data_IF_176229554124
#
_entry.id   IF_176229554124
#
_cell.length_a   1.000
_cell.length_b   1.000
_cell.length_c   1.000
_cell.angle_alpha   90.00
_cell.angle_beta   90.00
_cell.angle_gamma   90.00
#
_symmetry.space_group_name_H-M   'P 1'
#
loop_
_entity.id
_entity.type
_entity.pdbx_description
1 polymer ?
#
# COMPACT_ATOMS: atom_id res chain seq x y z
N UNK A 1 29.65 -14.78 -12.94
CA UNK A 1 29.81 -13.71 -11.84
C UNK A 1 27.89 -13.91 -11.27
N UNK A 2 27.90 -14.18 -10.02
CA UNK A 2 26.82 -14.81 -9.09
C UNK A 2 26.77 -13.44 -8.59
N UNK A 3 25.58 -12.42 -9.31
CA UNK A 3 24.86 -11.22 -8.28
C UNK A 3 24.65 -11.89 -7.19
N UNK A 4 25.07 -11.84 -5.75
CA UNK A 4 24.40 -12.27 -4.70
C UNK A 4 23.28 -11.39 -4.34
N UNK A 5 22.07 -12.10 -4.44
CA UNK A 5 20.94 -11.31 -3.76
C UNK A 5 20.93 -10.58 -2.15
N UNK A 6 20.70 -9.16 -2.29
CA UNK A 6 20.86 -8.61 -1.23
C UNK A 6 19.91 -9.91 -0.01
N UNK A 7 20.74 -9.75 1.26
CA UNK A 7 20.37 -11.07 2.23
C UNK A 7 18.81 -10.11 2.48
N UNK A 8 18.00 -10.96 2.42
CA UNK A 8 16.50 -9.92 2.75
C UNK A 8 16.00 -10.57 4.38
N UNK A 9 16.05 -9.44 4.97
CA UNK A 9 16.18 -9.13 6.45
C UNK A 9 15.15 -9.93 6.90
N UNK A 10 14.79 -10.14 8.22
CA UNK A 10 13.80 -10.84 8.59
C UNK A 10 12.59 -9.77 8.40
N UNK A 11 11.78 -9.81 8.29
CA UNK A 11 10.15 -9.06 8.14
C UNK A 11 9.29 -9.51 9.18
N UNK A 12 8.97 -8.28 10.21
CA UNK A 12 8.34 -8.30 11.22
C UNK A 12 6.66 -7.98 11.03
N UNK A 13 6.11 -8.98 11.88
CA UNK A 13 4.56 -8.32 11.63
C UNK A 13 4.18 -6.90 12.50
N UNK A 14 3.47 -6.32 11.71
CA UNK A 14 3.07 -5.46 12.37
C UNK A 14 2.16 -5.30 13.51
N UNK A 15 2.19 -5.40 15.12
CA UNK A 15 1.69 -5.98 16.03
C UNK A 15 1.08 -4.91 17.11
N UNK A 16 1.80 -3.27 17.03
CA UNK A 16 1.62 -2.22 18.12
C UNK A 16 1.97 -1.28 16.90
N UNK A 17 1.58 0.18 17.17
CA UNK A 17 1.78 1.42 16.69
C UNK A 17 3.51 1.53 17.64
N UNK A 18 4.11 2.34 16.49
CA UNK A 18 5.52 2.04 16.63
C UNK A 18 6.04 3.78 16.55
N UNK A 19 6.97 4.59 17.52
CA UNK A 19 7.28 5.65 17.46
C UNK A 19 8.58 6.08 16.38
N UNK A 20 8.76 7.60 16.65
CA UNK A 20 10.34 7.60 15.37
C UNK A 20 11.58 6.89 16.13
N UNK A 21 11.49 6.80 17.56
CA UNK A 21 12.96 6.07 17.83
C UNK A 21 12.60 4.65 17.61
N UNK A 22 12.03 4.04 16.92
CA UNK A 22 11.42 2.74 17.20
C UNK A 22 12.00 1.70 16.23
N UNK A 23 12.08 2.92 15.05
CA UNK A 23 12.36 2.60 13.65
C UNK A 23 14.39 2.96 13.12
N UNK A 24 14.40 1.95 12.57
CA UNK A 24 15.95 1.67 11.79
C UNK A 24 16.00 1.87 10.00
N UNK A 25 16.93 1.94 9.71
CA UNK A 25 16.88 2.06 8.26
C UNK A 25 17.23 0.88 8.69
N UNK A 26 16.26 0.57 6.85
CA UNK A 26 16.18 -1.23 6.63
C UNK A 26 15.23 -2.64 7.29
N UNK A 27 14.91 -1.81 8.57
CA UNK A 27 13.47 -2.67 9.11
C UNK A 27 12.35 -3.02 8.25
N UNK A 28 12.24 -3.81 7.96
CA UNK A 28 11.01 -4.37 7.51
C UNK A 28 9.74 -5.25 7.84
N UNK A 29 9.06 -4.54 7.46
CA UNK A 29 7.66 -4.75 7.69
C UNK A 29 6.61 -5.44 6.88
N UNK A 30 5.18 -6.19 7.53
CA UNK A 30 4.03 -7.07 6.01
C UNK A 30 3.15 -6.96 7.19
N UNK A 31 2.39 -6.57 6.50
CA UNK A 31 0.84 -6.30 7.13
C UNK A 31 -0.08 -7.58 6.55
N UNK A 32 -1.19 -7.96 7.87
CA UNK A 32 -1.92 -8.96 7.37
C UNK A 32 -2.72 -8.60 5.65
N UNK A 33 -3.24 -9.77 5.23
CA UNK A 33 -3.86 -9.76 4.04
C UNK A 33 -4.85 -9.13 3.81
N UNK A 34 -5.36 -8.40 3.02
CA UNK A 34 -6.96 -8.38 2.95
C UNK A 34 -7.63 -8.78 1.42
N UNK A 35 -8.65 -9.10 1.10
CA UNK A 35 -9.89 -9.39 -0.17
C UNK A 35 -9.83 -7.99 -0.50
N UNK A 36 -9.94 -8.11 -1.83
CA UNK A 36 -10.55 -6.87 -2.73
C UNK A 36 -12.27 -7.61 -2.94
N UNK A 37 -12.97 -6.67 -2.70
CA UNK A 37 -14.24 -7.07 -2.72
C UNK A 37 -15.25 -6.40 -3.80
N UNK A 38 -16.37 -6.99 -4.34
CA UNK A 38 -17.09 -6.13 -5.26
C UNK A 38 -17.58 -4.50 -4.20
N UNK A 39 -18.08 -4.95 -3.31
CA UNK A 39 -18.40 -4.11 -1.97
C UNK A 39 -17.10 -2.60 -2.33
N UNK A 40 -16.00 -3.51 -2.14
CA UNK A 40 -15.37 -2.26 -2.13
C UNK A 40 -14.73 -1.19 -3.83
N UNK A 41 -14.90 -2.16 -4.70
CA UNK A 41 -14.96 -1.05 -6.11
C UNK A 41 -16.53 -0.13 -6.10
N UNK A 42 -17.52 -0.92 -5.65
CA UNK A 42 -19.05 0.01 -5.81
C UNK A 42 -18.65 0.99 -4.90
N UNK A 43 -18.00 0.92 -4.21
CA UNK A 43 -18.44 2.35 -2.82
C UNK A 43 -17.12 3.02 -3.51
N UNK A 44 -15.65 2.77 -3.93
CA UNK A 44 -14.92 3.42 -4.28
C UNK A 44 -15.54 4.67 -5.44
N UNK A 45 -16.60 3.73 -6.51
CA UNK A 45 -17.00 4.43 -7.49
C UNK A 45 -18.02 5.81 -7.25
N UNK A 46 -18.56 4.86 -6.50
CA UNK A 46 -19.62 6.29 -5.61
C UNK A 46 -19.10 7.06 -4.73
N UNK A 47 -18.47 7.11 -4.22
CA UNK A 47 -17.27 8.09 -3.56
C UNK A 47 -16.54 9.39 -3.99
N UNK A 48 -16.12 8.76 -5.40
CA UNK A 48 -15.07 9.56 -6.23
C UNK A 48 -15.83 10.04 -7.44
N UNK A 49 -16.56 9.44 -7.89
CA UNK A 49 -17.57 9.21 -8.93
C UNK A 49 -16.87 8.79 -10.18
N UNK A 50 -15.44 8.27 -10.06
CA UNK A 50 -14.74 7.29 -11.30
C UNK A 50 -16.15 6.11 -11.61
N UNK A 51 -17.14 6.08 -12.50
CA UNK A 51 -17.58 5.00 -13.08
C UNK A 51 -17.47 4.74 -14.56
N UNK A 52 -15.82 4.69 -14.60
CA UNK A 52 -15.61 3.82 -15.53
C UNK A 52 -16.27 2.60 -15.69
N UNK A 53 -16.28 2.39 -17.25
CA UNK A 53 -17.05 1.05 -17.48
C UNK A 53 -15.85 -0.26 -17.52
N UNK A 54 -14.94 0.30 -16.94
CA UNK A 54 -13.29 -0.89 -16.77
C UNK A 54 -13.60 -1.31 -15.92
N UNK A 55 -14.07 -0.71 -14.70
CA UNK A 55 -14.91 -1.05 -13.47
C UNK A 55 -16.02 -1.48 -12.77
N UNK A 56 -16.91 -0.92 -13.85
CA UNK A 56 -18.15 -1.03 -13.51
C UNK A 56 -19.24 -1.68 -14.69
N UNK A 57 -18.54 -2.19 -15.64
CA UNK A 57 -19.28 -2.77 -16.99
C UNK A 57 -18.61 -3.74 -16.96
N UNK A 58 -19.41 -4.91 -16.54
CA UNK A 58 -18.73 -6.40 -16.95
C UNK A 58 -18.52 -6.79 -18.51
N UNK A 59 -19.66 -6.39 -19.41
CA UNK A 59 -19.56 -7.26 -20.66
C UNK A 59 -18.45 -6.12 -21.16
N UNK A 60 -18.10 -4.87 -20.89
CA UNK A 60 -17.47 -3.67 -21.66
C UNK A 60 -15.93 -4.59 -21.28
N UNK A 61 -15.78 -4.31 -19.81
CA UNK A 61 -15.01 -5.08 -19.48
C UNK A 61 -14.10 -6.58 -20.20
N UNK A 62 -14.77 -7.59 -20.66
CA UNK A 62 -14.54 -8.73 -20.82
C UNK A 62 -14.30 -8.38 -22.62
N UNK A 63 -14.32 -7.22 -22.82
CA UNK A 63 -13.70 -6.89 -24.24
C UNK A 63 -12.26 -6.18 -24.79
N UNK A 64 -12.05 -5.99 -23.39
CA UNK A 64 -10.97 -5.41 -23.09
C UNK A 64 -9.66 -6.60 -23.05
N UNK A 65 -8.20 -5.69 -23.02
CA UNK A 65 -6.92 -6.64 -22.57
C UNK A 65 -7.55 -6.83 -21.34
N UNK A 66 -7.79 -6.61 -20.19
CA UNK A 66 -8.15 -7.12 -19.06
C UNK A 66 -9.04 -8.67 -18.67
N UNK A 67 -10.07 -8.20 -19.84
CA UNK A 67 -11.06 -9.52 -19.89
C UNK A 67 -11.96 -9.43 -19.26
N UNK A 68 -11.88 -8.91 -17.66
CA UNK A 68 -12.70 -8.80 -16.77
C UNK A 68 -12.37 -7.51 -15.67
N UNK A 69 -13.43 -6.85 -15.02
CA UNK A 69 -13.88 -5.71 -14.36
C UNK A 69 -12.43 -5.71 -13.63
N UNK A 70 -11.59 -4.23 -13.20
CA UNK A 70 -10.53 -3.96 -12.76
C UNK A 70 -10.79 -3.54 -11.42
N UNK A 71 -10.24 -3.22 -10.00
CA UNK A 71 -10.65 -2.33 -9.33
C UNK A 71 -10.14 -1.13 -9.93
N UNK A 72 -10.08 0.26 -9.27
CA UNK A 72 -9.80 1.51 -9.58
C UNK A 72 -7.96 1.28 -8.93
N UNK A 73 -7.16 2.09 -10.11
CA UNK A 73 -5.76 2.21 -8.90
C UNK A 73 -5.52 3.04 -7.99
N UNK A 74 -6.49 3.68 -7.58
CA UNK A 74 -6.37 4.41 -6.63
C UNK A 74 -7.18 3.80 -5.41
N UNK A 75 -8.26 3.36 -5.76
CA UNK A 75 -8.64 2.08 -4.78
C UNK A 75 -7.27 1.31 -4.37
N UNK A 76 -6.27 1.07 -5.09
CA UNK A 76 -5.11 0.00 -4.47
C UNK A 76 -4.53 0.60 -3.41
N UNK A 77 -4.38 2.05 -3.58
CA UNK A 77 -3.46 3.10 -3.25
C UNK A 77 -3.78 3.31 -1.47
N UNK A 78 -5.52 3.60 -1.67
CA UNK A 78 -6.24 3.38 -0.57
C UNK A 78 -6.18 2.54 0.47
N UNK A 79 -6.64 1.20 0.06
CA UNK A 79 -6.15 -0.05 0.39
C UNK A 79 -5.16 -0.31 1.51
N UNK A 80 -3.96 -0.20 0.42
CA UNK A 80 -2.53 -0.06 0.82
C UNK A 80 -2.58 0.96 2.15
N UNK A 81 -2.83 2.01 2.40
CA UNK A 81 -2.64 3.07 3.20
C UNK A 81 -3.53 2.29 4.35
N UNK A 82 -4.73 2.01 4.37
CA UNK A 82 -5.11 1.84 5.75
C UNK A 82 -4.67 -0.04 6.44
N UNK A 83 -4.03 -0.42 5.36
CA UNK A 83 -3.47 -2.23 5.71
C UNK A 83 -2.10 -1.83 6.08
N UNK A 84 -1.68 -0.25 6.26
CA UNK A 84 -0.02 0.22 6.71
C UNK A 84 -0.39 0.89 7.45
N UNK A 85 -1.62 1.63 7.84
CA UNK A 85 -1.90 2.77 9.15
C UNK A 85 -1.38 1.91 10.50
N UNK A 86 -1.59 1.00 10.80
CA UNK A 86 -1.06 0.30 12.11
C UNK A 86 0.41 0.19 12.59
N UNK A 87 1.04 0.48 11.96
CA UNK A 87 2.66 0.70 12.16
C UNK A 87 3.08 2.08 12.90
N UNK A 88 1.87 3.28 12.56
CA UNK A 88 2.05 4.63 12.91
C UNK A 88 0.58 5.07 13.39
N UNK A 89 -0.06 4.28 13.62
CA UNK A 89 -1.57 4.70 14.18
C UNK A 89 -1.28 5.56 15.55
N UNK A 90 -0.79 5.40 15.98
CA UNK A 90 -0.17 6.79 17.64
C UNK A 90 0.71 7.92 17.15
N UNK A 91 1.26 7.65 16.42
CA UNK A 91 2.83 8.33 16.12
C UNK A 91 2.40 9.06 14.85
N UNK A 92 1.67 8.95 13.84
CA UNK A 92 1.56 9.53 12.82
C UNK A 92 1.15 11.36 12.85
N UNK A 93 1.71 12.17 12.35
CA UNK A 93 1.02 13.43 12.11
C UNK A 93 0.76 14.16 11.27
N UNK A 94 1.56 13.99 9.75
CA UNK A 94 1.19 13.97 8.48
C UNK A 94 1.69 12.75 7.60
N UNK A 95 0.65 12.57 6.26
CA UNK A 95 1.10 12.40 5.30
C UNK A 95 1.75 13.23 3.92
N UNK A 96 3.05 12.95 3.89
CA UNK A 96 3.52 14.21 3.50
C UNK A 96 3.89 14.21 1.60
N UNK A 97 4.07 13.10 1.25
CA UNK A 97 4.13 12.34 0.09
C UNK A 97 3.77 11.35 -0.31
N UNK A 98 3.51 10.95 -1.63
CA UNK A 98 3.69 9.67 -2.04
C UNK A 98 4.27 9.43 -3.79
N UNK A 99 4.50 8.92 -4.07
CA UNK A 99 5.14 8.53 -5.26
C UNK A 99 4.55 7.12 -5.78
N UNK A 100 3.91 6.34 -6.90
CA UNK A 100 3.36 5.07 -6.89
C UNK A 100 3.06 4.85 -8.00
N UNK A 101 3.48 3.40 -8.61
CA UNK A 101 3.83 2.42 -9.67
C UNK A 101 2.74 1.89 -10.05
N UNK A 102 1.94 1.65 -10.85
CA UNK A 102 0.81 0.77 -11.57
C UNK A 102 1.41 -0.53 -12.19
N UNK A 103 1.83 -1.44 -11.67
CA UNK A 103 2.39 -2.70 -12.10
C UNK A 103 1.96 -3.64 -13.11
N UNK A 104 1.09 -3.95 -11.71
CA UNK A 104 -0.26 -5.05 -12.56
C UNK A 104 -1.48 -4.52 -12.50
N UNK A 105 -2.77 -4.80 -12.92
CA UNK A 105 -4.21 -4.73 -12.50
C UNK A 105 -4.43 -5.34 -11.04
N UNK A 106 -4.76 -4.96 -9.89
CA UNK A 106 -5.65 -5.32 -9.19
C UNK A 106 -7.23 -5.92 -9.55
N UNK A 107 -7.55 -7.40 -9.37
CA UNK A 107 -8.93 -7.68 -9.56
C UNK A 107 -9.74 -7.85 -8.36
N UNK A 108 -11.00 -8.06 -8.89
CA UNK A 108 -12.19 -8.22 -7.60
C UNK A 108 -11.99 -9.88 -7.22
N UNK A 109 -11.48 -9.97 -5.84
CA UNK A 109 -11.32 -11.37 -5.58
C UNK A 109 -10.39 -11.60 -5.35
N UNK A 110 -8.92 -10.78 -5.49
CA UNK A 110 -7.73 -10.71 -5.09
C UNK A 110 -7.31 -10.35 -3.62
N UNK A 111 -6.25 -10.63 -2.93
CA UNK A 111 -5.97 -10.90 -1.54
C UNK A 111 -4.60 -10.74 -1.64
N UNK A 112 -4.75 -9.10 -1.03
CA UNK A 112 -3.15 -8.31 -1.00
C UNK A 112 -2.54 -7.90 0.13
N UNK A 113 -1.50 -8.24 0.66
CA UNK A 113 -0.82 -7.33 1.59
C UNK A 113 0.36 -6.36 1.29
N UNK A 114 0.79 -5.49 2.24
CA UNK A 114 1.77 -4.81 2.26
C UNK A 114 3.44 -5.25 3.09
N UNK A 115 4.10 -4.91 1.77
CA UNK A 115 5.15 -5.10 2.63
C UNK A 115 5.79 -3.66 2.25
N UNK A 116 6.76 -3.33 3.60
CA UNK A 116 7.77 -2.27 3.25
C UNK A 116 8.87 -1.63 4.18
N UNK A 117 9.74 -1.19 3.89
CA UNK A 117 10.71 -1.19 4.33
C UNK A 117 11.11 0.43 4.62
N UNK A 118 12.07 0.73 5.71
CA UNK A 118 12.62 1.75 6.27
C UNK A 118 13.26 2.20 5.33
N UNK A 119 13.42 3.19 4.26
CA UNK A 119 14.57 3.83 3.38
C UNK A 119 15.63 4.78 4.16
N UNK A 120 14.84 5.66 4.93
CA UNK A 120 15.42 7.15 5.29
C UNK A 120 14.65 7.58 6.82
N UNK A 121 15.36 7.58 7.26
CA UNK A 121 15.05 9.07 8.81
C UNK A 121 16.04 9.94 8.55
N UNK A 122 14.85 11.17 8.79
CA UNK A 122 15.25 12.37 9.20
C UNK A 122 14.75 13.11 10.32
N UNK A 123 15.69 13.46 11.00
CA UNK A 123 15.40 13.69 12.51
C UNK A 123 15.19 15.34 12.69
N UNK A 124 14.23 15.68 13.44
CA UNK A 124 14.17 17.41 12.91
C UNK A 124 14.38 17.45 15.04
N UNK A 125 15.63 18.13 14.97
CA UNK A 125 16.37 18.35 16.34
C UNK A 125 15.71 19.31 17.02
N UNK A 126 14.56 20.59 16.73
CA UNK A 126 14.41 21.87 16.82
C UNK A 126 12.29 21.07 17.40
N UNK A 127 12.26 20.38 16.98
CA UNK A 127 11.03 19.64 17.21
C UNK A 127 10.76 18.11 17.00
N UNK A 128 10.25 17.53 18.57
CA UNK A 128 10.18 16.25 18.76
C UNK A 128 9.22 15.52 17.65
N UNK A 129 9.71 15.70 16.80
CA UNK A 129 9.55 14.65 15.28
C UNK A 129 10.35 14.50 14.83
N UNK A 130 10.42 13.34 13.63
CA UNK A 130 11.28 13.70 12.49
C UNK A 130 10.00 12.70 10.99
N UNK A 131 10.75 12.48 9.93
CA UNK A 131 10.19 12.57 8.86
C UNK A 131 10.62 10.69 8.55
N UNK A 132 9.80 10.01 8.21
CA UNK A 132 9.98 8.62 7.91
C UNK A 132 9.84 8.39 5.80
N UNK A 133 10.97 7.76 5.80
CA UNK A 133 10.34 7.71 4.12
C UNK A 133 10.66 5.77 3.99
N UNK A 134 9.18 5.25 3.37
CA UNK A 134 9.08 3.72 3.34
C UNK A 134 9.09 3.76 1.78
N UNK A 135 9.85 2.65 1.34
CA UNK A 135 9.58 1.84 0.30
C UNK A 135 8.47 1.02 0.42
N UNK A 136 7.13 0.88 -0.12
CA UNK A 136 6.39 -0.34 0.15
C UNK A 136 5.81 -1.15 -1.66
N UNK A 137 5.68 -1.75 -1.24
CA UNK A 137 4.77 -2.94 -2.24
C UNK A 137 3.66 -3.34 -1.89
N UNK A 138 3.29 -3.88 -2.68
CA UNK A 138 1.45 -4.50 -2.93
C UNK A 138 1.81 -5.84 -3.66
N UNK A 139 1.26 -6.88 -2.63
CA UNK A 139 1.73 -8.10 -3.46
C UNK A 139 0.13 -9.10 -3.08
#
# INVERSE_FOLDING_TARGET
MKISSPSQGKKEKITRSLYFDDFHVGQRFVTKGRTVTEADVVNFAALTWDHNQLHTDAEYAAGTYYRKRIAHGLLGIAIHAGLAYQLTEESILAFLELKWQFKLPLFIGDTIHVEQVVKEMREDPKKDRGILIFEKEVI
#
